data_IF_474903062225
#
_entry.id   IF_474903062225
#
_cell.length_a   1.000
_cell.length_b   1.000
_cell.length_c   1.000
_cell.angle_alpha   90.00
_cell.angle_beta   90.00
_cell.angle_gamma   90.00
#
_symmetry.space_group_name_H-M   'P 1'
#
loop_
_entity.id
_entity.type
_entity.pdbx_description
1 polymer ?
#
# COMPACT_ATOMS: atom_id res chain seq x y z
N UNK A 1 21.43 -11.83 -18.22
CA UNK A 1 21.40 -11.13 -17.72
C UNK A 1 19.62 -11.07 -17.35
N UNK A 2 19.09 -12.20 -16.54
CA UNK A 2 17.73 -11.80 -16.97
C UNK A 2 16.95 -11.62 -15.92
N UNK A 3 15.67 -10.98 -14.96
CA UNK A 3 14.68 -11.30 -14.34
C UNK A 3 15.03 -10.13 -12.98
N UNK A 4 14.28 -9.15 -13.16
CA UNK A 4 13.89 -8.20 -12.07
C UNK A 4 12.24 -7.83 -12.61
N UNK A 5 11.84 -7.99 -13.78
CA UNK A 5 10.94 -7.23 -14.24
C UNK A 5 9.26 -7.83 -13.82
N UNK A 6 9.07 -9.20 -13.30
CA UNK A 6 8.39 -9.91 -12.91
C UNK A 6 7.05 -9.38 -11.80
N UNK A 7 8.41 -8.85 -10.88
CA UNK A 7 7.46 -8.35 -9.27
C UNK A 7 6.81 -6.82 -9.64
N UNK A 8 7.39 -5.63 -10.51
CA UNK A 8 7.05 -4.63 -11.07
C UNK A 8 5.51 -5.06 -11.69
N UNK A 9 4.92 -6.08 -12.54
CA UNK A 9 3.95 -6.05 -13.45
C UNK A 9 2.90 -6.59 -12.35
N UNK A 10 2.87 -7.73 -12.13
CA UNK A 10 2.32 -8.47 -10.79
C UNK A 10 1.57 -7.71 -9.27
N UNK A 11 2.58 -6.40 -9.04
CA UNK A 11 2.31 -5.54 -8.15
C UNK A 11 1.07 -4.31 -8.82
N UNK A 12 0.83 -4.19 -9.50
CA UNK A 12 0.41 -3.31 -10.80
C UNK A 12 -1.09 -3.88 -10.53
N UNK A 13 -0.99 -4.79 -11.18
CA UNK A 13 -2.37 -5.92 -11.31
C UNK A 13 -3.15 -6.03 -10.41
N UNK A 14 -2.38 -6.26 -8.95
CA UNK A 14 -3.08 -6.59 -8.13
C UNK A 14 -3.94 -5.04 -7.19
N UNK A 15 -3.28 -4.48 -7.90
CA UNK A 15 -3.78 -2.56 -6.84
C UNK A 15 -4.98 -2.38 -7.78
N UNK A 16 -4.90 -2.98 -9.42
CA UNK A 16 -5.90 -2.40 -10.25
C UNK A 16 -7.19 -3.28 -10.00
N UNK A 17 -6.76 -4.36 -9.52
CA UNK A 17 -7.96 -5.79 -8.98
C UNK A 17 -8.62 -4.60 -7.75
N UNK A 18 -8.42 -3.77 -6.84
CA UNK A 18 -9.14 -3.64 -5.81
C UNK A 18 -10.02 -3.15 -6.01
N UNK A 19 -11.32 -3.40 -5.21
CA UNK A 19 -12.82 -3.43 -5.43
C UNK A 19 -13.26 -1.96 -4.74
N UNK A 20 -12.24 -1.42 -4.03
CA UNK A 20 -12.17 -0.21 -3.36
C UNK A 20 -13.80 -0.48 -2.36
N UNK A 21 -14.54 -1.39 -1.77
CA UNK A 21 -15.71 -1.66 -1.16
C UNK A 21 -16.06 -1.33 0.00
N UNK A 22 -14.61 -1.25 0.91
CA UNK A 22 -14.26 -1.11 2.29
C UNK A 22 -13.60 0.85 2.01
N UNK A 23 -13.55 1.38 1.30
CA UNK A 23 -13.21 2.89 1.55
C UNK A 23 -14.17 3.55 0.83
N UNK A 24 -14.19 4.54 1.97
CA UNK A 24 -15.25 6.17 1.77
C UNK A 24 -14.77 6.34 0.19
N UNK A 25 -13.40 6.35 -0.20
CA UNK A 25 -13.08 7.17 -1.17
C UNK A 25 -13.16 6.33 -2.64
N UNK A 26 -13.87 7.03 -3.62
CA UNK A 26 -13.53 6.83 -5.48
C UNK A 26 -12.50 6.46 -5.93
N UNK A 27 -12.63 5.38 -6.14
CA UNK A 27 -11.07 4.62 -7.16
C UNK A 27 -10.63 6.15 -8.20
N UNK A 28 -9.39 6.20 -7.80
CA UNK A 28 -8.54 7.53 -8.68
C UNK A 28 -7.32 6.98 -9.13
N UNK A 29 -6.75 7.03 -10.27
CA UNK A 29 -5.01 6.96 -10.74
C UNK A 29 -4.31 7.58 -9.57
N UNK A 30 -4.51 8.87 -9.00
CA UNK A 30 -3.25 8.77 -8.05
C UNK A 30 -3.79 8.38 -7.09
N UNK A 31 -4.98 7.36 -6.33
CA UNK A 31 -5.06 6.67 -5.34
C UNK A 31 -4.40 5.26 -5.61
N UNK A 32 -4.34 4.79 -6.95
CA UNK A 32 -4.20 3.42 -6.83
C UNK A 32 -2.77 3.34 -7.40
N UNK A 33 -2.14 4.62 -7.55
CA UNK A 33 -0.73 4.98 -7.49
C UNK A 33 0.13 5.03 -6.11
N UNK A 34 -0.70 5.58 -5.46
CA UNK A 34 -0.50 5.69 -3.41
C UNK A 34 -0.41 4.27 -2.91
N UNK A 35 -1.36 3.43 -3.03
CA UNK A 35 -1.16 2.11 -2.76
C UNK A 35 -0.38 1.42 -3.35
N UNK A 36 -0.42 1.47 -4.82
CA UNK A 36 1.35 0.98 -5.19
C UNK A 36 2.36 0.83 -4.82
N UNK A 37 2.69 2.62 -4.36
CA UNK A 37 3.46 2.81 -3.66
C UNK A 37 4.17 2.60 -2.20
N UNK A 38 3.09 1.98 -1.28
CA UNK A 38 2.88 1.91 -0.26
C UNK A 38 3.23 0.31 -0.59
N UNK A 39 2.61 -0.35 -0.98
CA UNK A 39 2.84 -2.00 -1.13
C UNK A 39 4.39 -1.95 -1.90
N UNK A 40 4.56 -1.35 -2.72
CA UNK A 40 6.10 -1.34 -2.94
C UNK A 40 6.86 -1.06 -2.12
N UNK A 41 6.93 0.19 -1.13
CA UNK A 41 7.58 0.27 0.20
C UNK A 41 8.18 -0.93 0.87
N UNK A 42 6.44 -1.55 1.41
CA UNK A 42 6.47 -2.90 2.23
C UNK A 42 7.38 -3.93 1.94
N UNK A 43 6.81 -4.06 0.36
CA UNK A 43 7.84 -4.87 -0.04
C UNK A 43 9.20 -5.16 -0.18
N UNK A 44 9.68 -4.02 -0.51
CA UNK A 44 11.15 -3.59 -0.26
C UNK A 44 11.63 -3.54 1.24
N UNK A 45 10.47 -3.22 2.09
CA UNK A 45 11.43 -3.01 3.05
C UNK A 45 10.87 -4.48 4.48
N UNK A 46 10.27 -4.96 3.67
CA UNK A 46 9.75 -6.07 4.77
C UNK A 46 8.67 -6.05 5.73
N UNK A 47 8.54 -4.89 6.43
CA UNK A 47 8.17 -3.99 7.42
C UNK A 47 7.96 -2.87 7.24
N UNK A 48 6.74 -2.27 7.64
CA UNK A 48 6.92 -0.96 7.50
C UNK A 48 5.47 -0.14 8.68
N UNK A 49 6.17 0.89 9.49
CA UNK A 49 5.24 1.30 10.49
C UNK A 49 3.91 2.10 9.68
N UNK A 50 2.99 2.76 10.03
CA UNK A 50 2.19 4.15 9.82
C UNK A 50 3.14 4.87 9.52
N UNK A 51 3.83 5.30 10.29
CA UNK A 51 4.67 6.76 10.79
C UNK A 51 5.96 6.52 9.19
N UNK A 52 6.14 5.67 8.93
CA UNK A 52 7.09 5.22 7.94
C UNK A 52 6.45 5.39 6.92
N UNK A 53 5.38 4.50 6.34
CA UNK A 53 4.52 4.99 5.18
C UNK A 53 4.53 6.87 4.76
N UNK A 54 3.66 7.43 6.20
CA UNK A 54 3.26 8.89 5.90
C UNK A 54 4.44 9.62 6.16
N UNK A 55 5.70 9.40 6.45
CA UNK A 55 6.84 9.40 6.28
C UNK A 55 7.82 9.80 4.59
N UNK A 56 7.61 8.49 4.11
CA UNK A 56 8.69 7.98 2.93
C UNK A 56 7.56 7.97 1.85
N UNK A 57 6.07 7.71 1.66
CA UNK A 57 4.95 7.47 0.90
C UNK A 57 4.44 8.68 0.84
N UNK A 58 3.93 9.02 1.65
CA UNK A 58 2.65 10.51 1.21
C UNK A 58 3.30 11.50 0.93
N UNK A 59 4.19 11.98 1.01
CA UNK A 59 4.80 13.11 0.07
C UNK A 59 5.15 13.51 -0.93
N UNK A 60 4.64 11.95 -1.83
CA UNK A 60 4.93 11.84 -3.11
C UNK A 60 3.68 11.11 -4.19
N UNK A 61 2.94 10.64 -2.96
CA UNK A 61 2.05 10.29 -3.68
C UNK A 61 0.61 10.41 -2.43
N UNK A 62 0.25 11.91 -2.46
CA UNK A 62 -0.83 12.25 -1.04
C UNK A 62 -2.28 11.91 -1.67
N UNK A 63 -2.52 11.70 -3.28
CA UNK A 63 -3.63 11.58 -3.58
C UNK A 63 -4.72 12.75 -3.85
N UNK A 64 -4.31 13.90 -3.01
CA UNK A 64 -4.93 14.66 -2.85
C UNK A 64 -5.63 14.97 -1.31
N UNK A 65 -5.06 14.29 -0.58
CA UNK A 65 -5.42 13.90 0.68
C UNK A 65 -4.74 14.28 2.31
N UNK A 66 -5.20 14.58 3.07
CA UNK A 66 -4.40 15.05 4.23
C UNK A 66 -3.85 13.43 4.50
N UNK A 67 -2.55 13.28 5.43
CA UNK A 67 -1.77 12.49 5.75
C UNK A 67 -2.78 11.52 6.61
N UNK A 68 -3.90 12.06 7.92
CA UNK A 68 -3.73 11.13 8.23
C UNK A 68 -5.56 10.61 7.27
N UNK A 69 -6.15 11.05 6.69
CA UNK A 69 -7.32 10.29 5.44
C UNK A 69 -6.67 9.20 4.37
N UNK A 70 -5.18 10.23 3.49
CA UNK A 70 -4.41 9.01 3.27
C UNK A 70 -4.18 7.94 3.66
N UNK A 71 -3.60 7.86 4.69
CA UNK A 71 -2.93 6.33 5.92
C UNK A 71 -4.69 5.41 6.06
N UNK A 72 -5.65 6.06 6.67
CA UNK A 72 -6.41 5.31 7.32
C UNK A 72 -7.98 5.04 6.08
N UNK A 73 -7.79 5.96 5.71
CA UNK A 73 -8.89 5.60 4.50
C UNK A 73 -8.36 5.07 2.94
N UNK A 74 -7.47 5.41 2.29
CA UNK A 74 -7.06 4.91 1.58
C UNK A 74 -5.81 3.57 1.74
N UNK A 75 -5.00 3.89 2.55
CA UNK A 75 -3.45 2.89 2.25
C UNK A 75 -3.77 1.83 3.26
N UNK A 76 -4.15 2.00 4.45
CA UNK A 76 -4.17 1.13 5.46
C UNK A 76 -5.39 0.07 4.99
N UNK A 77 -6.69 0.26 4.75
CA UNK A 77 -7.75 -1.00 4.49
C UNK A 77 -7.51 -1.20 2.77
N UNK A 78 -6.48 -0.73 2.13
CA UNK A 78 -6.45 -1.65 0.58
C UNK A 78 -4.75 -1.94 0.57
N UNK A 79 -4.47 -1.61 1.37
CA UNK A 79 -2.81 -2.20 1.95
C UNK A 79 -3.58 -3.67 2.47
N UNK A 80 -3.80 -3.86 3.24
CA UNK A 80 -4.50 -5.12 3.89
C UNK A 80 -5.27 -6.24 2.97
N UNK A 81 -5.80 -5.41 2.02
CA UNK A 81 -6.45 -6.69 0.93
C UNK A 81 -5.57 -7.27 -0.14
N UNK A 82 -4.05 -6.70 -0.04
CA UNK A 82 -3.07 -6.95 -1.08
C UNK A 82 -2.34 -8.57 -0.44
N UNK A 83 -1.55 -9.02 -1.50
CA UNK A 83 -1.09 -10.89 -1.52
C UNK A 83 0.06 -10.59 -0.59
N UNK A 84 0.38 -11.11 0.07
CA UNK A 84 1.08 -11.46 1.30
C UNK A 84 1.34 -10.07 2.43
N UNK A 85 0.74 -9.20 2.24
CA UNK A 85 0.46 -8.15 3.18
C UNK A 85 -0.08 -8.63 4.63
N UNK A 86 0.45 -8.68 5.80
CA UNK A 86 0.14 -8.74 7.03
C UNK A 86 -0.22 -7.62 7.63
N UNK A 87 -1.75 -7.07 7.67
CA UNK A 87 -2.02 -6.00 8.74
C UNK A 87 -1.43 -5.93 10.19
N UNK A 88 -1.04 -4.91 10.98
CA UNK A 88 -0.48 -4.59 12.14
C UNK A 88 -1.91 -5.43 12.89
N UNK A 89 -0.95 -6.68 14.00
CA UNK A 89 -2.20 -7.15 14.75
C UNK A 89 -2.36 -6.05 16.16
N UNK A 90 -3.28 -6.67 17.22
CA UNK A 90 -3.30 -5.94 18.04
C UNK A 90 -1.94 -5.68 19.14
N UNK A 91 -1.93 -4.37 19.52
CA UNK A 91 -0.56 -4.12 20.49
C UNK A 91 0.60 -3.82 19.28
N UNK A 92 0.37 -3.79 18.04
CA UNK A 92 1.36 -3.89 16.80
C UNK A 92 1.03 -2.45 15.86
N UNK A 93 1.95 -1.84 15.48
CA UNK A 93 1.57 -0.98 14.80
C UNK A 93 2.39 -1.19 13.15
N UNK A 94 3.11 -2.06 12.87
CA UNK A 94 4.28 -3.11 12.35
C UNK A 94 3.07 -3.78 11.07
N UNK A 95 3.07 -3.11 9.77
CA UNK A 95 3.00 -4.29 8.24
C UNK A 95 3.95 -5.67 8.34
N UNK A 96 3.74 -5.95 7.79
CA UNK A 96 4.37 -7.33 7.48
C UNK A 96 4.19 -7.54 6.17
N UNK A 97 5.67 -7.78 5.28
CA UNK A 97 5.17 -8.75 4.08
C UNK A 97 5.94 -9.43 3.71
N UNK A 98 5.34 -10.69 3.84
CA UNK A 98 5.96 -12.56 3.56
C UNK A 98 5.58 -12.60 1.78
N UNK A 99 6.92 -12.73 0.89
CA UNK A 99 5.85 -13.76 -0.21
C UNK A 99 5.64 -14.59 -0.22
N UNK A 100 4.64 -15.09 -0.60
CA UNK A 100 4.10 -16.19 -0.81
C UNK A 100 4.94 -17.82 -1.32
#
# INVERSE_FOLDING_TARGET
MASSAGGSTNTRAFVEALSYEHTPLERTRARDDAVLAAYKYLITHRTASRLSLVANVYPRRDAGLDADEWYDQLVAPLLGELPGVSPPGPGTAIWRYTPE
#
